data_IF_954574935412
#
_entry.id   IF_954574935412
#
_cell.length_a   1.000
_cell.length_b   1.000
_cell.length_c   1.000
_cell.angle_alpha   90.00
_cell.angle_beta   90.00
_cell.angle_gamma   90.00
#
_symmetry.space_group_name_H-M   'P 1'
#
loop_
_entity.id
_entity.type
_entity.pdbx_description
1 polymer ?
#
# COMPACT_ATOMS: atom_id res chain seq x y z
N UNK A 1 19.23 36.55 -12.97
CA UNK A 1 20.71 36.43 -12.80
C UNK A 1 21.21 35.63 -11.64
N UNK A 2 21.00 34.28 -11.85
CA UNK A 2 21.49 33.57 -10.56
C UNK A 2 23.20 33.76 -10.28
N UNK A 3 23.12 34.18 -8.91
CA UNK A 3 24.92 34.51 -8.39
C UNK A 3 25.48 33.35 -7.88
N UNK A 4 25.47 31.98 -8.23
CA UNK A 4 26.22 31.20 -7.92
C UNK A 4 27.81 31.36 -8.29
N UNK A 5 28.44 31.45 -7.15
CA UNK A 5 30.15 32.32 -7.25
C UNK A 5 30.47 32.27 -5.85
N UNK A 6 31.46 31.61 -5.49
CA UNK A 6 32.44 31.04 -4.66
C UNK A 6 31.65 31.25 -3.00
N UNK A 7 31.92 29.87 -2.90
CA UNK A 7 32.02 28.81 -1.40
C UNK A 7 32.33 27.49 -1.96
N UNK A 8 33.95 27.49 -2.24
CA UNK A 8 34.02 25.81 -2.14
C UNK A 8 35.31 26.13 -1.31
N UNK A 9 36.03 27.14 -0.47
CA UNK A 9 36.95 27.29 0.20
C UNK A 9 37.24 27.25 1.59
N UNK A 10 36.21 26.81 2.61
CA UNK A 10 36.32 26.66 3.81
C UNK A 10 36.04 25.82 4.47
N UNK A 11 36.39 24.85 5.25
CA UNK A 11 36.11 23.77 6.08
C UNK A 11 34.59 24.37 7.24
N UNK A 12 33.77 23.76 6.01
CA UNK A 12 32.35 24.21 6.59
C UNK A 12 32.37 23.15 8.28
N UNK A 13 32.05 23.13 9.04
CA UNK A 13 31.77 22.68 10.94
C UNK A 13 30.94 21.96 10.21
N UNK A 14 30.90 20.93 10.58
CA UNK A 14 29.70 19.86 10.58
C UNK A 14 28.62 20.13 10.99
N UNK A 15 28.46 20.95 12.03
CA UNK A 15 27.11 21.66 12.92
C UNK A 15 26.46 22.92 11.83
N UNK A 16 27.67 23.51 10.86
CA UNK A 16 26.81 24.24 10.05
C UNK A 16 26.16 23.70 9.05
N UNK A 17 27.07 22.75 8.30
CA UNK A 17 26.51 21.57 7.21
C UNK A 17 24.88 21.00 7.97
N UNK A 18 24.60 20.62 8.73
CA UNK A 18 23.68 19.57 9.45
C UNK A 18 22.95 21.04 10.27
N UNK A 19 22.92 22.14 10.28
CA UNK A 19 22.41 23.61 10.67
C UNK A 19 21.31 24.21 9.04
N UNK A 20 22.41 23.96 7.91
CA UNK A 20 21.41 23.92 6.42
C UNK A 20 20.97 23.36 6.27
N UNK A 21 21.52 21.92 6.56
CA UNK A 21 20.68 21.12 5.90
C UNK A 21 19.27 20.55 6.95
N UNK A 22 18.89 20.84 7.57
CA UNK A 22 17.73 21.39 8.76
C UNK A 22 16.80 22.00 8.33
N UNK A 23 17.34 23.20 7.98
CA UNK A 23 16.56 24.35 7.73
C UNK A 23 15.94 24.03 6.14
N UNK A 24 16.65 23.32 4.96
CA UNK A 24 16.12 22.84 3.83
C UNK A 24 15.20 22.52 3.77
N UNK A 25 15.42 21.09 4.93
CA UNK A 25 14.25 20.26 5.00
C UNK A 25 13.34 20.64 5.30
N UNK A 26 13.06 21.62 6.25
CA UNK A 26 12.06 22.43 7.14
C UNK A 26 11.20 23.19 5.93
N UNK A 27 12.24 23.86 5.11
CA UNK A 27 11.82 24.91 3.99
C UNK A 27 10.85 23.82 2.71
N UNK A 28 11.53 22.80 2.56
CA UNK A 28 10.84 21.69 1.20
C UNK A 28 9.62 21.56 1.98
N UNK A 29 9.23 21.01 2.91
CA UNK A 29 8.45 20.53 3.54
C UNK A 29 7.23 21.41 3.61
N UNK A 30 7.29 22.92 3.49
CA UNK A 30 6.68 23.84 3.69
C UNK A 30 6.16 23.84 2.09
N UNK A 31 6.97 23.56 0.89
CA UNK A 31 6.75 24.15 -0.49
C UNK A 31 5.40 23.19 -1.05
N UNK A 32 4.08 23.81 -1.45
CA UNK A 32 3.33 23.39 -2.07
C UNK A 32 3.33 23.57 -3.79
N UNK A 33 4.31 22.09 -4.17
CA UNK A 33 4.50 22.17 -5.84
C UNK A 33 3.42 21.11 -6.33
N UNK A 34 3.26 22.03 -7.50
CA UNK A 34 1.99 21.54 -8.16
C UNK A 34 2.51 20.62 -9.48
N UNK A 35 2.44 19.47 -9.60
CA UNK A 35 2.98 18.47 -10.47
C UNK A 35 2.44 17.55 -11.64
N UNK A 36 2.84 16.62 -12.10
CA UNK A 36 1.77 15.97 -13.06
C UNK A 36 1.00 15.05 -12.09
N UNK A 37 0.97 14.65 -10.94
CA UNK A 37 0.67 13.94 -9.88
C UNK A 37 -0.02 14.99 -9.07
N UNK A 38 -0.48 16.09 -9.47
CA UNK A 38 -1.57 16.91 -8.78
C UNK A 38 -0.53 17.86 -7.69
N UNK A 39 -1.16 18.14 -6.52
CA UNK A 39 -0.49 18.94 -5.83
C UNK A 39 0.58 18.23 -5.30
N UNK A 40 1.57 18.05 -4.67
CA UNK A 40 2.52 17.86 -3.69
C UNK A 40 2.27 18.35 -2.75
N UNK A 41 2.28 17.49 -1.36
CA UNK A 41 2.15 17.89 0.04
C UNK A 41 3.15 16.73 1.26
N UNK A 42 3.96 17.32 1.93
CA UNK A 42 5.02 16.74 2.80
C UNK A 42 4.19 16.74 3.98
N UNK A 43 4.57 15.52 4.71
CA UNK A 43 4.69 15.27 6.51
C UNK A 43 5.85 16.15 7.12
N UNK A 44 5.53 16.38 8.79
CA UNK A 44 6.84 16.18 9.11
C UNK A 44 8.19 15.82 8.88
N UNK A 45 8.10 14.16 8.49
CA UNK A 45 8.98 13.11 8.40
C UNK A 45 9.51 13.39 7.18
N UNK A 46 9.11 14.18 5.92
CA UNK A 46 9.50 15.04 4.78
C UNK A 46 8.75 13.26 3.76
N UNK A 47 7.49 12.54 4.13
CA UNK A 47 6.86 11.64 3.37
C UNK A 47 5.76 12.33 2.40
N UNK A 48 5.39 12.29 1.48
CA UNK A 48 4.43 12.59 0.38
C UNK A 48 3.06 12.44 1.35
N UNK A 49 2.05 13.05 1.75
CA UNK A 49 1.04 12.75 2.30
C UNK A 49 -0.76 12.98 1.15
N UNK A 50 -0.41 13.11 -0.05
CA UNK A 50 -1.34 13.26 -0.82
C UNK A 50 -1.09 12.45 -1.96
N UNK A 51 -1.28 11.52 -1.66
CA UNK A 51 -1.03 10.39 -3.08
C UNK A 51 -2.23 9.57 -3.31
N UNK A 52 -2.33 8.82 -4.48
CA UNK A 52 -3.06 7.86 -5.19
C UNK A 52 -2.48 6.44 -5.57
N UNK A 53 -2.88 5.42 -4.95
CA UNK A 53 -2.58 4.35 -5.32
C UNK A 53 -3.14 3.50 -6.68
N UNK A 54 -3.49 3.21 -7.55
CA UNK A 54 -3.86 1.77 -8.40
C UNK A 54 -3.95 1.12 -8.16
N UNK A 55 -4.73 0.08 -7.27
CA UNK A 55 -4.22 -1.41 -7.33
C UNK A 55 -4.94 -1.98 -8.20
N UNK A 56 -3.84 -3.32 -8.67
CA UNK A 56 -4.21 -4.17 -9.71
C UNK A 56 -4.54 -5.20 -9.45
N UNK A 57 -4.45 -6.38 -10.08
CA UNK A 57 -4.89 -7.65 -9.25
C UNK A 57 -4.25 -8.11 -11.03
N UNK A 58 -3.19 -9.41 -11.04
CA UNK A 58 -2.55 -10.84 -11.42
C UNK A 58 -3.97 -11.67 -11.65
N UNK A 59 -4.48 -11.31 -13.02
CA UNK A 59 -5.18 -13.01 -12.84
C UNK A 59 -5.20 -13.64 -13.88
N UNK A 60 -5.43 -14.97 -14.03
CA UNK A 60 -4.79 -15.87 -15.19
C UNK A 60 -6.26 -15.59 -16.54
N UNK A 61 -5.63 -15.52 -17.69
CA UNK A 61 -6.40 -15.05 -18.21
C UNK A 61 -7.42 -16.47 -18.55
N UNK A 62 -8.59 -16.76 -18.62
CA UNK A 62 -9.30 -17.82 -19.12
C UNK A 62 -8.85 -19.60 -19.27
N UNK A 63 -8.48 -19.96 -18.01
CA UNK A 63 -8.16 -21.01 -17.43
C UNK A 63 -6.96 -21.44 -17.94
N UNK A 64 -6.00 -20.28 -18.86
CA UNK A 64 -4.60 -21.18 -19.30
C UNK A 64 -3.58 -20.39 -18.17
N UNK A 65 -2.77 -21.35 -17.71
CA UNK A 65 -1.85 -20.94 -16.44
C UNK A 65 -0.98 -19.74 -16.82
N UNK A 66 -0.67 -19.88 -17.60
CA UNK A 66 0.18 -19.26 -18.88
C UNK A 66 0.32 -17.78 -19.32
N UNK A 67 -1.02 -17.04 -19.13
CA UNK A 67 -1.56 -15.94 -19.73
C UNK A 67 -1.69 -15.25 -18.74
N UNK A 68 -1.06 -13.68 -17.92
CA UNK A 68 -1.43 -13.48 -16.78
C UNK A 68 -2.04 -11.62 -17.79
N UNK A 69 -3.04 -11.17 -17.22
CA UNK A 69 -3.62 -9.94 -17.22
C UNK A 69 -3.64 -9.25 -16.12
N UNK A 70 -2.82 -7.98 -16.17
CA UNK A 70 -3.39 -6.82 -15.40
C UNK A 70 -4.21 -6.00 -15.25
N UNK A 71 -5.59 -6.34 -14.35
CA UNK A 71 -6.85 -5.58 -13.93
C UNK A 71 -6.69 -4.82 -12.91
N UNK A 72 -7.06 -3.40 -13.32
CA UNK A 72 -7.31 -2.41 -12.28
C UNK A 72 -8.07 -3.03 -11.60
N UNK A 73 -8.48 -3.32 -9.97
CA UNK A 73 -9.00 -3.61 -8.98
C UNK A 73 -9.72 -2.13 -8.60
N UNK A 74 -8.88 -1.04 -8.42
CA UNK A 74 -9.37 -0.15 -8.04
C UNK A 74 -8.38 1.12 -7.31
N UNK A 75 -8.87 1.97 -6.42
CA UNK A 75 -7.75 3.03 -6.17
C UNK A 75 -7.80 3.03 -4.82
N UNK A 76 -6.70 3.20 -4.18
CA UNK A 76 -6.73 4.01 -2.73
C UNK A 76 -6.40 5.36 -2.94
N UNK A 77 -6.86 6.10 -1.96
CA UNK A 77 -6.57 7.38 -1.90
C UNK A 77 -5.92 7.85 -0.34
N UNK A 78 -4.72 8.38 -0.24
CA UNK A 78 -4.30 8.94 1.52
C UNK A 78 -4.74 9.96 1.52
N UNK A 79 -5.47 10.59 0.97
CA UNK A 79 -6.63 12.13 1.20
C UNK A 79 -7.45 12.01 0.45
N UNK A 80 -8.62 11.38 1.06
CA UNK A 80 -9.90 11.03 -0.40
C UNK A 80 -10.74 12.66 -0.21
N UNK A 81 -11.38 13.41 -1.09
CA UNK A 81 -11.86 14.31 -1.24
C UNK A 81 -12.93 13.87 -0.03
N UNK A 82 -13.50 15.11 0.34
CA UNK A 82 -15.09 15.13 0.92
C UNK A 82 -16.06 14.38 0.08
N UNK A 83 -16.37 14.31 -1.00
CA UNK A 83 -17.03 13.63 -1.86
C UNK A 83 -16.89 12.24 -1.87
N UNK A 84 -15.95 11.70 -1.10
CA UNK A 84 -15.84 10.18 -0.98
C UNK A 84 -15.54 9.86 0.59
N UNK A 85 -16.06 8.88 0.73
CA UNK A 85 -16.21 8.57 2.06
C UNK A 85 -15.35 7.49 2.61
N UNK A 86 -14.62 6.42 1.71
CA UNK A 86 -13.80 5.91 2.19
C UNK A 86 -12.67 5.88 1.08
N UNK A 87 -11.72 5.58 1.87
CA UNK A 87 -10.21 5.95 1.07
C UNK A 87 -9.83 4.47 -0.14
N UNK A 88 -10.61 3.81 0.53
CA UNK A 88 -10.50 2.65 -0.30
C UNK A 88 -11.61 2.41 -1.33
N UNK A 89 -11.58 2.76 -3.28
CA UNK A 89 -12.43 2.54 -3.73
C UNK A 89 -12.57 1.03 -4.88
N UNK A 90 -13.10 0.03 -4.33
CA UNK A 90 -12.66 -1.07 -5.10
C UNK A 90 -13.84 -0.20 -6.68
N UNK A 91 -13.64 -1.15 -8.19
CA UNK A 91 -14.47 -0.48 -8.82
C UNK A 91 -14.96 -2.20 -8.87
N UNK A 92 -16.52 -1.85 -8.67
CA UNK A 92 -16.97 -3.48 -9.18
C UNK A 92 -17.02 -4.14 -10.11
N UNK A 93 -15.61 -4.90 -10.15
CA UNK A 93 -15.54 -6.43 -10.79
C UNK A 93 -16.17 -6.96 -9.38
N UNK A 94 -17.01 -8.01 -9.40
CA UNK A 94 -16.92 -9.56 -9.22
C UNK A 94 -16.43 -9.76 -9.79
N UNK A 95 -15.06 -10.60 -8.81
CA UNK A 95 -14.02 -11.56 -9.79
C UNK A 95 -14.97 -12.83 -10.05
N UNK A 96 -14.40 -13.65 -10.49
CA UNK A 96 -14.88 -14.62 -11.01
C UNK A 96 -14.66 -15.70 -9.68
N UNK A 97 -15.57 -15.72 -8.83
CA UNK A 97 -14.89 -16.02 -7.71
C UNK A 97 -15.12 -14.75 -6.60
N UNK A 98 -15.77 -13.84 -6.25
CA UNK A 98 -15.71 -13.06 -4.56
C UNK A 98 -15.47 -14.29 -4.03
N UNK A 99 -14.33 -14.79 -3.38
CA UNK A 99 -14.16 -15.25 -2.35
C UNK A 99 -14.36 -14.49 -1.47
N UNK A 100 -15.39 -13.71 -1.19
CA UNK A 100 -16.07 -13.75 -0.06
C UNK A 100 -15.96 -15.17 0.68
N UNK A 101 -15.31 -16.19 0.81
CA UNK A 101 -15.09 -17.42 1.55
C UNK A 101 -15.21 -16.95 2.52
N UNK A 102 -16.18 -17.51 3.63
CA UNK A 102 -16.26 -17.62 5.11
C UNK A 102 -14.47 -18.54 5.12
N UNK A 103 -14.15 -18.51 5.99
CA UNK A 103 -13.11 -19.30 6.68
C UNK A 103 -13.29 -20.71 5.87
N UNK A 104 -11.61 -20.92 5.35
CA UNK A 104 -11.81 -22.45 3.87
C UNK A 104 -12.28 -23.84 4.46
N UNK A 105 -13.09 -23.90 5.11
CA UNK A 105 -14.25 -24.81 5.55
C UNK A 105 -15.53 -25.30 5.53
N UNK A 106 -16.19 -24.20 4.99
CA UNK A 106 -17.54 -24.51 4.08
C UNK A 106 -17.25 -25.73 3.25
N UNK A 107 -17.88 -26.56 3.58
CA UNK A 107 -17.91 -27.57 2.47
C UNK A 107 -16.52 -28.38 2.56
N UNK A 108 -16.23 -28.71 3.08
CA UNK A 108 -14.54 -29.90 3.10
C UNK A 108 -15.52 -31.13 4.07
N UNK A 109 -15.07 -31.67 4.08
CA UNK A 109 -14.81 -33.55 4.61
C UNK A 109 -13.65 -33.02 5.13
N UNK A 110 -12.96 -33.01 6.64
CA UNK A 110 -12.34 -33.57 7.39
C UNK A 110 -12.07 -34.65 7.53
N UNK A 111 -10.80 -35.66 7.71
CA UNK A 111 -10.79 -36.66 8.38
C UNK A 111 -10.29 -36.89 9.18
N UNK A 112 -10.79 -37.29 10.11
CA UNK A 112 -10.25 -37.73 12.00
C UNK A 112 -9.49 -38.86 11.84
N UNK A 113 -8.51 -38.62 12.30
CA UNK A 113 -7.90 -40.29 13.10
C UNK A 113 -7.74 -40.06 14.52
N UNK A 114 -8.24 -41.52 15.17
CA UNK A 114 -8.41 -41.03 16.52
C UNK A 114 -7.93 -42.47 17.15
N UNK A 115 -7.30 -42.69 18.27
CA UNK A 115 -7.17 -43.53 19.19
C UNK A 115 -8.47 -44.31 19.83
N UNK A 116 -8.11 -45.11 20.16
CA UNK A 116 -9.48 -45.95 21.00
C UNK A 116 -9.24 -46.26 22.39
N UNK A 117 -9.59 -44.82 23.05
CA UNK A 117 -8.83 -44.50 24.45
C UNK A 117 -10.33 -44.20 25.45
N UNK A 118 -10.86 -45.28 26.54
CA UNK A 118 -11.83 -45.38 27.34
C UNK A 118 -10.91 -43.52 28.18
N UNK A 119 -12.39 -42.98 29.10
CA UNK A 119 -13.31 -42.99 28.93
C UNK A 119 -13.94 -42.17 27.40
N UNK A 120 -13.32 -42.33 26.47
CA UNK A 120 -13.29 -40.85 25.08
C UNK A 120 -13.94 -41.41 23.92
N UNK A 121 -13.11 -42.31 23.54
CA UNK A 121 -14.06 -42.98 22.78
C UNK A 121 -14.18 -44.89 22.81
N UNK A 122 -15.25 -45.62 22.40
CA UNK A 122 -16.10 -46.61 22.66
C UNK A 122 -16.59 -47.40 21.19
N UNK A 123 -15.84 -48.59 21.02
CA UNK A 123 -16.44 -49.24 19.88
C UNK A 123 -17.33 -49.94 20.13
N UNK A 124 -18.71 -49.77 19.94
CA UNK A 124 -19.54 -50.89 19.79
C UNK A 124 -19.46 -51.95 19.10
N UNK A 125 -19.55 -53.34 19.61
CA UNK A 125 -19.17 -54.62 19.28
C UNK A 125 -20.98 -55.28 18.86
#
# INVERSE_FOLDING_TARGET
>A
MLIIKNVIGEAFDNDSIEGIRTELKQRISLVSVQGMSGFVQFDEKGKRTNYSIILTELSAFSGEMSVYEFSALGVWLASPPSVFTERLQIRGRIGIGNRTSPFPLVGRTAKVVTILEKPFCMRKQ
#
